data_IF_069964256427
#
_entry.id   IF_069964256427
#
_cell.length_a   1.000
_cell.length_b   1.000
_cell.length_c   1.000
_cell.angle_alpha   90.00
_cell.angle_beta   90.00
_cell.angle_gamma   90.00
#
_symmetry.space_group_name_H-M   'P 1'
#
loop_
_entity.id
_entity.type
_entity.pdbx_description
1 polymer ?
#
# COMPACT_ATOMS: atom_id res chain seq x y z
N UNK A 1 -11.81 19.24 28.83
CA UNK A 1 -12.25 19.25 27.42
C UNK A 1 -11.20 18.81 26.29
N UNK A 2 -10.34 17.43 26.45
CA UNK A 2 -9.24 16.79 25.97
C UNK A 2 -9.64 15.23 25.62
N UNK A 3 -9.85 15.23 24.16
CA UNK A 3 -9.76 14.20 23.83
C UNK A 3 -9.46 13.88 22.24
N UNK A 4 -7.93 14.05 22.35
CA UNK A 4 -7.19 13.95 21.55
C UNK A 4 -6.08 12.78 21.64
N UNK A 5 -6.93 12.09 20.78
CA UNK A 5 -6.02 10.14 20.47
C UNK A 5 -6.66 9.85 19.51
N UNK A 6 -5.52 10.29 18.23
CA UNK A 6 -6.10 9.81 16.88
C UNK A 6 -5.54 8.40 16.96
N UNK A 7 -6.74 7.70 16.12
CA UNK A 7 -5.64 6.41 15.57
C UNK A 7 -6.31 5.16 16.45
N UNK A 8 -7.31 4.23 15.52
CA UNK A 8 -7.47 3.03 16.00
C UNK A 8 -6.34 2.66 15.34
N UNK A 9 -5.61 1.98 15.73
CA UNK A 9 -4.02 1.47 15.11
C UNK A 9 -4.13 0.02 15.34
N UNK A 10 -5.86 -0.59 14.30
CA UNK A 10 -5.85 -1.99 14.09
C UNK A 10 -4.99 -2.58 13.89
N UNK A 11 -4.14 -3.41 14.52
CA UNK A 11 -2.47 -4.26 13.85
C UNK A 11 -3.05 -4.39 12.51
N UNK A 12 -3.35 -4.21 11.57
CA UNK A 12 -3.06 -4.44 10.02
C UNK A 12 -1.68 -4.09 9.75
N UNK A 13 -1.48 -4.96 9.37
CA UNK A 13 0.50 -4.84 8.81
C UNK A 13 0.15 -4.16 7.82
N UNK A 14 0.79 -2.95 8.00
CA UNK A 14 0.83 -1.96 6.89
C UNK A 14 2.27 -1.74 6.54
N UNK A 15 2.79 -2.01 5.43
CA UNK A 15 3.99 -2.47 4.45
C UNK A 15 3.87 -0.85 4.06
N UNK A 16 5.30 -0.39 4.10
CA UNK A 16 5.54 0.77 3.20
C UNK A 16 6.07 0.24 2.40
N UNK A 17 4.97 1.31 1.18
CA UNK A 17 5.88 1.07 -0.30
C UNK A 17 5.95 2.00 -1.03
N UNK A 18 6.46 1.89 -2.49
CA UNK A 18 7.21 3.31 -3.06
C UNK A 18 6.14 3.16 -4.11
N UNK A 19 5.76 4.45 -4.88
CA UNK A 19 4.50 5.28 -5.75
C UNK A 19 5.21 5.62 -6.35
N UNK A 20 5.52 6.33 -7.54
CA UNK A 20 5.25 7.24 -8.65
C UNK A 20 4.77 7.77 -8.94
N UNK A 21 4.82 9.17 -8.41
CA UNK A 21 3.73 9.94 -8.97
C UNK A 21 3.41 10.64 -10.37
N UNK A 22 2.61 10.27 -10.71
CA UNK A 22 2.04 10.37 -12.28
C UNK A 22 2.34 11.92 -13.18
N UNK A 23 2.40 12.66 -12.03
CA UNK A 23 2.11 14.37 -12.40
C UNK A 23 3.55 15.08 -12.57
N UNK A 24 4.82 14.60 -11.63
CA UNK A 24 5.17 15.43 -11.20
C UNK A 24 6.70 13.81 -10.99
N UNK A 25 6.49 13.01 -11.52
CA UNK A 25 7.62 11.51 -11.27
C UNK A 25 8.39 11.60 -9.84
N UNK A 26 7.08 12.24 -9.07
CA UNK A 26 8.52 12.01 -7.65
C UNK A 26 8.25 10.71 -6.90
N UNK A 27 9.22 10.06 -6.26
CA UNK A 27 8.57 8.65 -5.63
C UNK A 27 8.43 9.27 -4.29
N UNK A 28 7.08 8.58 -4.37
CA UNK A 28 6.14 8.80 -2.86
C UNK A 28 6.60 7.56 -1.94
N UNK A 29 7.04 7.56 -0.57
CA UNK A 29 6.69 6.71 0.76
C UNK A 29 5.74 6.60 0.77
N UNK A 30 4.83 5.64 0.70
CA UNK A 30 3.24 5.52 1.44
C UNK A 30 3.34 4.23 2.22
N UNK A 31 2.10 4.56 3.38
CA UNK A 31 1.49 2.95 3.88
C UNK A 31 0.90 2.17 3.28
N UNK A 32 0.85 1.13 2.67
CA UNK A 32 0.08 -0.25 2.16
C UNK A 32 -0.67 -1.43 3.28
N UNK A 33 -1.97 -1.03 3.42
CA UNK A 33 -2.51 -1.97 4.03
C UNK A 33 -1.97 -3.93 3.16
N UNK A 34 -1.79 -4.40 4.53
CA UNK A 34 -1.55 -5.63 3.45
C UNK A 34 -2.77 -6.61 4.09
N UNK A 35 -3.95 -6.54 4.18
CA UNK A 35 -5.52 -6.81 3.93
C UNK A 35 -5.46 -7.29 2.31
N UNK A 36 -5.07 -8.83 2.33
CA UNK A 36 -5.16 -9.49 1.01
C UNK A 36 -6.96 -8.87 0.25
N UNK A 37 -7.54 -8.27 0.60
CA UNK A 37 -8.67 -7.75 -0.22
C UNK A 37 -7.86 -6.54 -1.25
N UNK A 38 -8.22 -6.70 -2.50
CA UNK A 38 -7.51 -5.70 -3.69
C UNK A 38 -8.45 -4.31 -3.14
N UNK A 39 -7.75 -3.31 -2.58
CA UNK A 39 -7.98 -1.97 -1.88
C UNK A 39 -7.54 -1.02 -2.60
N UNK A 40 -8.16 -0.22 -3.51
CA UNK A 40 -7.57 1.05 -3.76
C UNK A 40 -7.56 1.90 -2.80
N UNK A 41 -6.16 2.94 -3.11
CA UNK A 41 -5.91 3.48 -1.57
C UNK A 41 -5.56 4.64 -2.69
N UNK A 42 -5.90 5.57 -2.15
CA UNK A 42 -5.63 7.19 -2.44
C UNK A 42 -5.10 7.57 -1.89
N UNK A 43 -3.64 8.06 -2.84
CA UNK A 43 -2.12 8.59 -1.96
C UNK A 43 -2.15 9.89 -2.37
N UNK A 44 -1.97 11.00 -1.85
CA UNK A 44 -1.45 12.61 -1.62
C UNK A 44 -0.27 12.41 -2.57
N UNK A 45 -0.13 13.21 -3.31
CA UNK A 45 1.61 13.88 -3.22
C UNK A 45 1.79 15.68 -2.73
N UNK A 46 2.85 15.00 -1.89
CA UNK A 46 3.43 16.16 -1.19
C UNK A 46 4.07 17.61 -1.90
N UNK A 47 4.69 16.37 -3.26
CA UNK A 47 5.06 18.02 -4.15
C UNK A 47 4.41 18.75 -5.01
N UNK A 48 3.44 18.21 -5.71
CA UNK A 48 2.15 18.74 -6.85
C UNK A 48 0.80 18.73 -6.37
N UNK A 49 0.39 18.10 -4.95
CA UNK A 49 -0.77 18.04 -4.06
C UNK A 49 -1.51 17.28 -4.96
N UNK A 50 -1.25 16.59 -5.82
CA UNK A 50 -2.15 15.24 -6.91
C UNK A 50 -2.20 14.05 -6.31
N UNK A 51 -3.49 13.95 -6.59
CA UNK A 51 -3.99 12.42 -6.06
C UNK A 51 -3.71 11.51 -6.82
N UNK A 52 -3.25 10.26 -6.41
CA UNK A 52 -3.26 8.85 -7.28
C UNK A 52 -3.77 7.86 -6.56
N UNK A 53 -4.51 7.42 -7.28
CA UNK A 53 -5.55 5.74 -7.03
C UNK A 53 -4.65 4.87 -7.73
N UNK A 54 -3.91 3.63 -7.27
CA UNK A 54 -3.25 3.11 -6.57
C UNK A 54 -4.13 1.73 -6.23
N UNK A 55 -3.63 0.53 -7.21
CA UNK A 55 -4.60 -0.85 -6.72
C UNK A 55 -3.40 -1.60 -5.95
N UNK A 56 -3.39 -1.69 -4.62
CA UNK A 56 -2.84 -2.66 -3.99
C UNK A 56 -3.23 -4.23 -4.25
N UNK A 57 -3.03 -4.60 -5.18
CA UNK A 57 -3.10 -6.74 -5.22
C UNK A 57 -2.39 -7.06 -4.53
N UNK A 58 -2.03 -8.41 -3.99
CA UNK A 58 -1.72 -8.99 -3.17
C UNK A 58 -0.89 -10.16 -4.28
N UNK A 59 0.83 -9.68 -4.00
CA UNK A 59 1.46 -10.29 -5.68
C UNK A 59 0.82 -12.39 -5.26
N UNK A 60 1.10 -12.81 -6.60
CA UNK A 60 0.26 -13.87 -6.99
C UNK A 60 1.57 -15.04 -5.76
N UNK A 61 0.27 -15.96 -5.75
CA UNK A 61 1.19 -16.88 -4.53
C UNK A 61 1.92 -17.58 -5.35
N UNK A 62 3.50 -17.95 -4.54
CA UNK A 62 4.78 -18.09 -5.29
C UNK A 62 4.22 -19.72 -6.07
N UNK A 63 4.79 -19.96 -7.48
CA UNK A 63 4.51 -21.16 -7.94
C UNK A 63 4.76 -22.50 -6.99
N UNK A 64 3.90 -23.73 -7.25
CA UNK A 64 3.94 -24.49 -6.59
C UNK A 64 5.92 -24.85 -7.02
N UNK A 65 6.05 -25.93 -5.65
CA UNK A 65 7.68 -26.45 -6.09
C UNK A 65 7.62 -27.27 -6.76
N UNK A 66 8.71 -27.79 -8.59
CA UNK A 66 8.55 -28.67 -9.35
C UNK A 66 8.52 -30.05 -8.34
N UNK A 67 7.16 -31.05 -8.57
CA UNK A 67 7.42 -31.61 -7.55
C UNK A 67 8.53 -32.82 -8.39
N UNK A 68 9.91 -33.30 -7.66
CA UNK A 68 10.22 -34.11 -7.96
C UNK A 68 9.70 -35.65 -7.82
N UNK A 69 9.20 -35.82 -9.10
CA UNK A 69 8.68 -36.96 -9.06
C UNK A 69 9.41 -38.13 -9.34
N UNK A 70 9.73 -38.69 -8.13
CA UNK A 70 10.55 -40.17 -7.82
C UNK A 70 10.11 -40.93 -7.77
#
# INVERSE_FOLDING_TARGET
MSSSASRPALGLDERLGYVQCRFCATILLVSVPCSGLLKMVAVQCGCCAGVLSVSVASPPPPPPPPSLRL
#
